data_IF_451479618645
#
_entry.id   IF_451479618645
#
_cell.length_a   1.000
_cell.length_b   1.000
_cell.length_c   1.000
_cell.angle_alpha   90.00
_cell.angle_beta   90.00
_cell.angle_gamma   90.00
#
_symmetry.space_group_name_H-M   'P 1'
#
loop_
_entity.id
_entity.type
_entity.pdbx_description
1 polymer ?
#
# COMPACT_ATOMS: atom_id res chain seq x y z
N UNK A 1 10.50 7.50 3.09
CA UNK A 1 11.89 7.22 2.83
C UNK A 1 12.59 7.59 1.84
N UNK A 2 13.80 7.24 1.56
CA UNK A 2 14.89 8.67 0.50
C UNK A 2 14.39 8.46 -0.72
N UNK A 3 13.67 7.33 -1.16
CA UNK A 3 13.76 6.71 -2.96
C UNK A 3 12.65 6.16 -2.91
N UNK A 4 11.74 6.72 -1.85
CA UNK A 4 9.97 5.84 -2.28
C UNK A 4 9.65 6.74 -1.14
N UNK A 5 8.21 6.39 -1.46
CA UNK A 5 6.90 6.57 -0.53
C UNK A 5 6.05 5.23 -0.13
N UNK A 6 5.38 5.42 0.90
CA UNK A 6 3.89 4.53 1.27
C UNK A 6 3.08 5.20 1.79
N UNK A 7 1.85 5.29 1.08
CA UNK A 7 0.46 5.85 1.18
C UNK A 7 -0.53 4.61 1.67
N UNK A 8 -1.10 4.65 2.87
CA UNK A 8 -2.53 4.33 3.63
C UNK A 8 -3.16 5.49 2.87
N UNK A 9 -4.53 4.85 2.03
CA UNK A 9 -5.59 5.86 1.13
C UNK A 9 -6.49 5.55 1.24
N UNK A 10 -7.84 5.87 1.82
CA UNK A 10 -9.10 5.55 1.11
C UNK A 10 -9.59 6.54 -0.04
N UNK A 11 -9.98 6.31 -1.24
CA UNK A 11 -10.70 6.76 -1.92
C UNK A 11 -12.22 7.02 -1.99
N UNK A 12 -12.68 8.37 -2.12
CA UNK A 12 -13.80 8.52 -2.20
C UNK A 12 -14.73 8.39 -3.37
N UNK A 13 -13.59 8.44 -4.77
CA UNK A 13 -14.55 7.72 -5.75
C UNK A 13 -13.40 6.69 -6.74
N UNK A 14 -13.77 5.86 -7.88
CA UNK A 14 -12.68 5.11 -8.50
C UNK A 14 -11.49 5.52 -9.15
N UNK A 15 -12.12 6.55 -9.32
CA UNK A 15 -10.49 7.35 -9.97
C UNK A 15 -9.53 8.37 -9.67
N UNK A 16 -9.98 8.52 -8.45
CA UNK A 16 -9.45 9.54 -7.14
C UNK A 16 -8.29 9.43 -7.16
N UNK A 17 -7.91 7.82 -6.41
CA UNK A 17 -6.13 7.42 -6.49
C UNK A 17 -5.36 7.83 -7.82
N UNK A 18 -5.54 7.60 -8.93
CA UNK A 18 -5.34 7.69 -10.06
C UNK A 18 -5.03 9.49 -10.28
N UNK A 19 -6.30 9.97 -10.49
CA UNK A 19 -5.88 11.40 -10.47
C UNK A 19 -5.35 11.70 -9.28
N UNK A 20 -4.91 11.49 -8.06
CA UNK A 20 -4.14 12.18 -6.86
C UNK A 20 -2.63 11.92 -7.28
N UNK A 21 -2.58 10.39 -7.88
CA UNK A 21 -0.89 10.09 -7.89
C UNK A 21 -0.63 10.81 -9.15
N UNK A 22 -0.86 10.96 -10.01
CA UNK A 22 -1.28 11.78 -11.57
C UNK A 22 -1.10 13.31 -10.82
N UNK A 23 -1.76 13.54 -10.24
CA UNK A 23 -1.28 15.33 -9.51
C UNK A 23 -0.23 15.70 -9.28
N UNK A 24 0.02 14.77 -7.93
CA UNK A 24 1.49 14.89 -7.18
C UNK A 24 2.39 13.93 -7.83
N UNK A 25 2.51 13.20 -9.23
CA UNK A 25 3.69 12.81 -9.37
C UNK A 25 4.07 14.21 -10.30
N UNK A 26 3.43 14.96 -11.42
CA UNK A 26 3.38 16.13 -12.08
C UNK A 26 3.99 17.40 -10.98
N UNK A 27 3.63 17.88 -10.20
CA UNK A 27 3.49 18.36 -9.10
C UNK A 27 4.89 18.44 -8.79
N UNK A 28 5.74 16.93 -7.71
CA UNK A 28 6.91 16.64 -7.87
C UNK A 28 8.04 16.78 -8.06
N UNK A 29 7.93 15.96 -9.70
CA UNK A 29 8.13 16.17 -10.73
C UNK A 29 9.44 17.12 -11.56
N UNK A 30 7.77 18.31 -11.57
CA UNK A 30 8.06 19.74 -12.12
C UNK A 30 8.95 20.44 -11.06
N UNK A 31 8.63 20.47 -9.98
CA UNK A 31 9.30 21.16 -8.69
C UNK A 31 10.58 20.68 -8.47
N UNK A 32 10.85 19.39 -8.44
CA UNK A 32 12.25 18.25 -8.39
C UNK A 32 13.33 19.11 -9.52
N UNK A 33 12.83 18.99 -10.69
CA UNK A 33 13.74 19.10 -12.00
C UNK A 33 14.05 20.76 -11.94
N UNK A 34 13.02 21.50 -11.48
CA UNK A 34 13.57 22.91 -11.20
C UNK A 34 14.54 22.99 -10.43
N UNK A 35 14.43 22.86 -9.33
CA UNK A 35 15.30 22.97 -8.05
C UNK A 35 16.57 22.37 -8.73
N UNK A 36 16.63 21.11 -9.14
CA UNK A 36 17.84 20.27 -9.18
C UNK A 36 18.70 20.76 -10.59
N UNK A 37 17.92 21.68 -11.78
CA UNK A 37 18.40 21.63 -13.08
C UNK A 37 18.27 20.73 -14.00
N UNK A 38 17.71 19.97 -14.12
CA UNK A 38 16.89 18.01 -14.70
C UNK A 38 15.81 18.55 -15.33
N UNK A 39 16.33 17.31 -16.27
CA UNK A 39 15.14 16.79 -16.90
C UNK A 39 14.59 15.49 -16.97
N UNK A 40 13.61 15.37 -17.62
CA UNK A 40 13.25 13.70 -17.55
C UNK A 40 12.42 13.34 -16.10
N UNK A 41 11.73 12.51 -16.15
CA UNK A 41 10.99 11.55 -15.30
C UNK A 41 12.04 11.50 -13.85
N UNK A 42 11.51 11.25 -12.90
CA UNK A 42 11.86 11.22 -11.38
C UNK A 42 11.63 9.28 -10.73
N UNK A 43 10.26 9.21 -11.31
CA UNK A 43 9.61 7.67 -10.85
C UNK A 43 10.34 6.45 -11.99
N UNK A 44 10.49 5.62 -11.34
CA UNK A 44 10.97 4.38 -11.71
C UNK A 44 9.59 4.05 -12.94
N UNK A 45 8.56 4.25 -12.42
CA UNK A 45 7.20 3.49 -12.89
C UNK A 45 5.84 4.21 -12.70
N UNK A 46 5.21 3.72 -13.11
CA UNK A 46 4.19 3.61 -12.42
C UNK A 46 3.72 3.33 -11.12
N UNK A 47 2.95 4.02 -9.65
CA UNK A 47 2.76 4.02 -8.35
C UNK A 47 2.04 2.64 -8.69
N UNK A 48 2.31 0.96 -7.61
CA UNK A 48 1.92 0.40 -7.05
C UNK A 48 0.90 0.33 -6.06
N UNK A 49 -0.32 -0.30 -6.32
CA UNK A 49 -1.35 -0.14 -5.30
C UNK A 49 -2.21 -1.56 -5.16
N UNK A 50 -2.26 -1.74 -3.47
CA UNK A 50 -2.98 -2.97 -3.29
C UNK A 50 -3.86 -2.60 -2.60
N UNK A 51 -4.96 -3.59 -2.38
CA UNK A 51 -6.01 -3.17 -1.46
C UNK A 51 -5.92 -3.74 0.00
N UNK A 52 -6.31 -2.82 0.92
CA UNK A 52 -6.49 -3.59 2.26
C UNK A 52 -7.75 -3.91 2.66
N UNK A 53 -7.69 -4.93 3.46
CA UNK A 53 -9.01 -5.16 4.39
C UNK A 53 -8.77 -4.18 5.41
N UNK A 54 -9.53 -3.69 5.78
CA UNK A 54 -9.49 -2.09 6.61
C UNK A 54 -9.54 -2.88 7.85
N UNK A 55 -10.44 -3.85 8.53
CA UNK A 55 -11.08 -4.31 9.55
C UNK A 55 -9.64 -5.65 10.38
N UNK A 56 -9.31 -5.95 9.16
CA UNK A 56 -8.36 -6.96 9.51
C UNK A 56 -7.19 -6.47 9.59
N UNK A 57 -6.17 -5.93 8.53
CA UNK A 57 -5.19 -5.19 8.42
C UNK A 57 -4.52 -3.47 8.32
N UNK A 58 -5.53 -3.00 8.54
CA UNK A 58 -5.56 -1.38 8.34
C UNK A 58 -4.07 -0.72 9.29
N UNK A 59 -4.49 -1.29 10.89
CA UNK A 59 -3.55 -0.70 11.87
C UNK A 59 -2.02 -1.63 11.45
N UNK A 60 -2.06 -3.05 11.44
CA UNK A 60 -0.72 -3.21 11.14
C UNK A 60 -0.22 -2.78 9.77
N UNK A 61 -0.63 -2.36 9.04
CA UNK A 61 -0.02 -1.44 7.67
C UNK A 61 0.25 -0.01 8.07
N UNK A 62 -0.74 0.39 8.93
CA UNK A 62 -0.09 1.64 9.35
C UNK A 62 1.22 1.50 10.38
N UNK A 63 1.42 0.33 11.06
CA UNK A 63 2.25 0.72 11.98
C UNK A 63 3.53 -0.11 10.79
N UNK A 64 3.40 -1.27 9.95
CA UNK A 64 4.50 -1.31 8.86
C UNK A 64 4.78 0.21 8.57
N UNK A 65 4.20 1.20 7.60
CA UNK A 65 4.64 2.35 6.89
C UNK A 65 5.21 2.91 8.20
N UNK A 66 4.72 3.17 9.37
CA UNK A 66 5.61 4.49 10.10
C UNK A 66 7.00 3.53 10.98
N UNK A 67 7.07 2.14 10.89
CA UNK A 67 7.89 2.00 11.52
C UNK A 67 9.19 1.61 10.36
N UNK A 68 8.93 2.15 9.17
CA UNK A 68 9.84 1.64 7.63
C UNK A 68 11.17 2.54 8.21
N UNK A 69 11.19 3.95 8.31
CA UNK A 69 11.76 4.47 8.64
C UNK A 69 13.43 4.36 9.50
N UNK A 70 12.67 3.57 10.74
CA UNK A 70 13.21 2.85 11.96
C UNK A 70 14.22 1.84 11.50
N UNK A 71 13.71 0.98 10.66
CA UNK A 71 14.18 -0.22 9.66
C UNK A 71 14.76 -0.05 9.42
N UNK A 72 14.49 0.98 8.17
CA UNK A 72 16.10 1.41 7.47
C UNK A 72 16.91 1.97 7.78
N UNK A 73 16.88 2.29 9.41
CA UNK A 73 18.05 2.94 9.89
C UNK A 73 18.05 4.43 9.88
N UNK A 74 17.09 5.23 9.21
CA UNK A 74 16.85 6.32 8.61
C UNK A 74 16.89 7.54 10.35
N UNK A 75 16.10 6.67 11.69
CA UNK A 75 15.78 7.46 12.61
C UNK A 75 15.88 6.20 13.58
N UNK A 76 16.11 6.84 15.04
CA UNK A 76 15.76 5.83 16.10
C UNK A 76 14.67 5.32 16.67
N UNK A 77 13.20 6.39 16.68
CA UNK A 77 12.22 6.50 16.52
C UNK A 77 11.15 6.48 15.76
N UNK A 78 10.15 6.60 15.42
CA UNK A 78 8.94 6.63 13.90
C UNK A 78 8.49 7.73 14.43
N UNK A 79 8.48 8.60 15.61
CA UNK A 79 7.96 9.84 15.22
C UNK A 79 9.35 10.88 15.15
N UNK A 80 10.30 10.57 14.95
CA UNK A 80 11.24 11.63 14.68
C UNK A 80 11.82 11.39 13.30
N UNK A 81 10.79 10.75 12.51
CA UNK A 81 10.82 10.88 10.76
C UNK A 81 9.75 12.09 10.59
N UNK A 82 10.17 13.08 10.12
CA UNK A 82 9.29 14.30 9.88
C UNK A 82 8.53 13.69 8.66
N UNK A 83 8.55 13.10 7.80
CA UNK A 83 7.73 12.79 6.82
C UNK A 83 7.07 11.55 6.66
N UNK A 84 6.66 11.40 8.60
CA UNK A 84 5.48 9.75 8.45
C UNK A 84 4.15 10.61 9.14
N UNK A 85 3.47 9.76 9.26
CA UNK A 85 1.80 9.84 9.85
C UNK A 85 2.19 9.53 11.40
N UNK A 86 3.77 8.88 12.04
CA UNK A 86 3.79 8.30 13.04
C UNK A 86 3.29 9.78 14.43
N UNK A 87 4.20 10.40 14.22
CA UNK A 87 3.89 11.70 14.99
C UNK A 87 2.79 12.13 15.56
N UNK A 88 1.90 12.04 14.27
CA UNK A 88 0.30 12.49 14.52
C UNK A 88 -0.12 11.23 15.56
N UNK A 89 -0.29 9.82 14.91
CA UNK A 89 -1.13 8.80 15.86
C UNK A 89 -0.65 8.36 16.55
N UNK A 90 0.77 9.15 17.52
CA UNK A 90 1.53 9.38 18.97
C UNK A 90 1.33 10.42 19.86
N UNK A 91 0.13 11.21 19.37
CA UNK A 91 0.21 12.42 19.76
C UNK A 91 0.93 13.49 19.83
N UNK A 92 1.83 12.88 19.17
CA UNK A 92 3.17 14.36 19.08
C UNK A 92 3.36 15.61 18.82
N UNK A 93 2.49 15.34 17.61
CA UNK A 93 2.06 16.56 16.49
C UNK A 93 0.71 16.22 15.87
N UNK A 94 0.42 17.15 15.17
CA UNK A 94 -1.35 17.24 14.66
C UNK A 94 -0.72 17.72 13.26
N UNK A 95 -1.11 17.15 12.06
CA UNK A 95 -0.92 17.37 11.01
C UNK A 95 -2.64 17.17 10.70
N UNK A 96 -2.48 18.26 8.79
CA UNK A 96 -3.86 18.36 8.43
C UNK A 96 -4.25 17.28 7.30
N UNK A 97 -2.61 17.00 6.90
CA UNK A 97 -2.91 15.93 6.05
C UNK A 97 -3.23 14.28 6.23
N UNK A 98 -3.72 14.06 7.63
CA UNK A 98 -4.05 12.52 8.14
C UNK A 98 -5.88 12.53 8.49
N UNK A 99 -6.11 12.11 8.05
CA UNK A 99 -7.35 11.48 8.01
C UNK A 99 -7.89 10.26 8.99
N UNK A 100 -8.05 10.33 10.33
CA UNK A 100 -7.65 9.39 10.97
C UNK A 100 -8.87 8.40 10.32
N UNK A 101 -8.66 6.81 10.65
CA UNK A 101 -9.67 5.59 10.01
C UNK A 101 -10.25 5.02 11.77
N UNK A 102 -11.35 4.55 11.18
CA UNK A 102 -13.01 4.31 12.05
C UNK A 102 -11.54 3.38 13.07
N UNK A 103 -11.06 2.66 12.42
CA UNK A 103 -10.01 1.68 13.00
C UNK A 103 -9.25 2.01 14.25
N UNK A 104 -8.50 2.96 13.61
CA UNK A 104 -7.56 3.89 14.99
C UNK A 104 -8.14 4.49 15.85
N UNK A 105 -9.76 4.92 15.64
CA UNK A 105 -10.61 5.69 16.60
C UNK A 105 -11.00 4.28 17.82
N UNK A 106 -11.47 3.25 16.92
CA UNK A 106 -11.70 2.30 17.88
C UNK A 106 -10.53 1.34 18.70
N UNK A 107 -9.88 2.19 18.91
CA UNK A 107 -8.54 1.74 19.74
C UNK A 107 -8.68 2.67 21.38
N UNK A 108 -9.87 3.46 21.48
CA UNK A 108 -9.96 4.01 23.16
C UNK A 108 -11.10 5.04 22.50
N UNK A 109 -11.73 5.76 23.42
CA UNK A 109 -13.24 6.31 23.50
C UNK A 109 -12.54 8.04 23.73
N UNK A 110 -11.48 8.05 24.31
CA UNK A 110 -10.62 9.55 24.25
C UNK A 110 -9.03 9.47 23.13
N UNK A 111 -8.85 10.70 22.55
CA UNK A 111 -7.71 10.73 22.51
C UNK A 111 -5.88 10.17 23.32
N UNK A 112 -6.30 10.37 24.22
CA UNK A 112 -5.25 9.65 24.85
C UNK A 112 -5.54 8.15 25.07
N UNK A 113 -6.41 7.84 25.06
CA UNK A 113 -6.28 6.45 24.93
C UNK A 113 -6.07 5.43 23.76
N UNK A 114 -6.45 6.39 22.83
CA UNK A 114 -5.92 6.06 21.35
C UNK A 114 -4.45 6.07 21.34
N UNK A 115 -3.75 6.80 21.63
CA UNK A 115 -2.80 7.34 21.31
C UNK A 115 -1.83 6.56 22.06
N UNK A 116 -2.23 6.10 23.65
CA UNK A 116 -1.52 4.69 24.06
C UNK A 116 -1.51 4.01 23.75
N UNK A 117 -2.92 3.19 23.23
CA UNK A 117 -3.05 2.12 22.79
C UNK A 117 -2.13 1.54 21.48
N UNK A 118 -1.69 3.07 20.87
CA UNK A 118 -1.30 2.67 19.41
C UNK A 118 0.13 2.55 19.47
N UNK A 119 0.67 3.70 20.53
CA UNK A 119 2.04 3.35 21.12
C UNK A 119 2.37 2.09 21.55
N UNK A 120 1.77 1.74 22.25
CA UNK A 120 1.89 -0.17 22.25
C UNK A 120 1.90 -1.13 21.38
N UNK A 121 1.17 -0.51 20.76
CA UNK A 121 0.56 -1.61 19.34
C UNK A 121 2.06 -1.30 18.39
N UNK A 122 2.27 0.04 18.39
CA UNK A 122 3.78 0.07 17.59
C UNK A 122 5.11 -0.71 18.49
N UNK A 123 4.59 -0.47 19.57
CA UNK A 123 6.47 -1.04 20.46
C UNK A 123 6.47 -2.28 20.60
N UNK A 124 5.47 -2.95 19.83
CA UNK A 124 5.68 -4.45 19.24
C UNK A 124 6.51 -4.88 18.21
N UNK A 125 6.86 -3.62 17.42
CA UNK A 125 7.52 -4.04 16.78
C UNK A 125 6.30 -4.59 15.11
N UNK A 126 6.74 -4.77 13.81
CA UNK A 126 6.90 -5.74 13.29
C UNK A 126 7.19 -7.22 12.89
N UNK A 127 6.53 -8.08 12.75
CA UNK A 127 6.27 -9.25 13.07
C UNK A 127 7.23 -9.85 11.57
N UNK A 128 7.90 -10.84 11.25
CA UNK A 128 8.14 -11.10 10.13
C UNK A 128 7.52 -11.82 9.12
N UNK A 129 6.33 -12.24 9.69
CA UNK A 129 5.60 -12.77 8.75
C UNK A 129 4.52 -11.86 7.77
N UNK A 130 4.38 -10.90 8.59
CA UNK A 130 3.59 -9.34 8.29
C UNK A 130 4.32 -9.03 7.62
N UNK A 131 5.70 -8.58 7.85
CA UNK A 131 6.92 -7.76 6.73
C UNK A 131 7.09 -8.43 5.80
N UNK A 132 7.02 -9.57 5.64
CA UNK A 132 7.17 -10.29 4.38
C UNK A 132 5.53 -10.21 3.69
N UNK A 133 4.85 -10.24 4.17
CA UNK A 133 3.26 -10.45 3.38
C UNK A 133 3.14 -8.40 2.99
N UNK A 134 3.54 -7.78 3.64
CA UNK A 134 3.55 -6.11 3.00
C UNK A 134 4.29 -5.87 1.98
N UNK A 135 6.01 -6.22 2.33
CA UNK A 135 6.75 -5.96 1.43
C UNK A 135 6.09 -6.45 0.01
N UNK A 136 6.12 -7.82 -0.30
CA UNK A 136 5.44 -8.38 -1.37
C UNK A 136 4.06 -7.44 -2.20
N UNK A 137 3.14 -7.34 -1.23
CA UNK A 137 2.30 -6.38 -1.43
C UNK A 137 2.19 -5.06 -2.08
N UNK A 138 2.92 -4.28 -1.47
CA UNK A 138 3.34 -2.91 -1.86
C UNK A 138 4.61 -3.01 -2.98
N UNK A 139 5.70 -4.44 -3.27
CA UNK A 139 6.09 -4.31 -4.83
C UNK A 139 5.29 -4.78 -5.79
N UNK A 140 4.61 -5.69 -5.78
CA UNK A 140 3.68 -6.18 -6.72
C UNK A 140 2.64 -5.73 -6.47
N UNK A 141 1.79 -4.81 -6.01
CA UNK A 141 0.37 -4.58 -6.18
C UNK A 141 -0.31 -5.17 -5.51
N UNK A 142 -0.70 -6.16 -4.47
CA UNK A 142 -1.11 -7.37 -4.35
C UNK A 142 -1.99 -6.88 -3.55
N UNK A 143 -3.20 -7.47 -3.43
CA UNK A 143 -4.35 -7.04 -1.98
C UNK A 143 -3.53 -8.00 -0.84
N UNK A 144 -3.65 -6.99 0.27
CA UNK A 144 -3.69 -7.70 1.87
C UNK A 144 -5.12 -8.09 2.36
N UNK A 145 -5.54 -9.29 2.43
CA UNK A 145 -7.17 -9.17 2.11
C UNK A 145 -7.47 -10.85 2.52
N UNK A 146 -8.70 -11.28 3.46
CA UNK A 146 -9.08 -12.53 3.20
C UNK A 146 -9.38 -13.12 1.82
N UNK A 147 -9.62 -14.24 1.55
CA UNK A 147 -10.20 -14.70 0.85
C UNK A 147 -11.72 -14.13 0.74
N UNK A 148 -12.37 -14.20 1.29
CA UNK A 148 -13.96 -14.14 2.35
C UNK A 148 -14.25 -12.73 1.29
N UNK A 149 -12.72 -11.95 2.11
CA UNK A 149 -13.25 -10.50 1.54
C UNK A 149 -13.27 -9.70 -0.31
N UNK A 150 -11.92 -10.72 -0.24
CA UNK A 150 -11.99 -10.67 -2.12
C UNK A 150 -12.87 -11.57 -3.03
N UNK A 151 -13.71 -12.41 -2.72
CA UNK A 151 -14.87 -12.92 -2.95
C UNK A 151 -15.69 -12.53 -3.91
N UNK A 152 -16.24 -11.53 -3.35
CA UNK A 152 -17.61 -10.44 -4.02
C UNK A 152 -17.03 -9.55 -4.64
N UNK A 153 -15.95 -8.53 -4.28
CA UNK A 153 -14.80 -7.89 -5.18
C UNK A 153 -14.57 -8.54 -7.18
N UNK A 154 -13.88 -9.72 -6.54
CA UNK A 154 -13.65 -10.53 -7.78
C UNK A 154 -14.63 -10.91 -8.67
N UNK A 155 -16.30 -11.04 -8.47
CA UNK A 155 -17.58 -11.92 -9.07
C UNK A 155 -17.69 -11.42 -10.19
N UNK A 156 -17.00 -9.76 -10.32
CA UNK A 156 -17.05 -8.43 -11.77
C UNK A 156 -15.71 -8.33 -12.23
N UNK A 157 -14.49 -8.52 -11.86
CA UNK A 157 -12.99 -8.35 -12.27
C UNK A 157 -12.20 -9.50 -12.29
N UNK A 158 -12.32 -10.26 -13.05
CA UNK A 158 -11.32 -11.18 -12.70
C UNK A 158 -9.67 -10.44 -12.49
N UNK A 159 -9.50 -9.28 -13.38
CA UNK A 159 -8.21 -8.78 -13.41
C UNK A 159 -7.29 -8.87 -12.59
N UNK A 160 -8.04 -8.06 -10.93
CA UNK A 160 -6.89 -7.37 -9.80
C UNK A 160 -6.58 -8.54 -9.11
N UNK A 161 -7.34 -9.79 -8.69
CA UNK A 161 -6.43 -10.85 -8.09
C UNK A 161 -5.71 -11.90 -8.34
N UNK A 162 -5.84 -12.39 -10.07
CA UNK A 162 -5.16 -13.53 -10.39
C UNK A 162 -3.80 -13.23 -10.75
N UNK A 163 -2.98 -13.97 -10.20
CA UNK A 163 -1.32 -14.01 -10.91
C UNK A 163 -0.95 -14.45 -12.01
N UNK A 164 -1.16 -13.61 -12.55
CA UNK A 164 -0.65 -13.37 -14.05
C UNK A 164 0.96 -14.27 -14.44
N UNK A 165 1.16 -14.99 -14.89
CA UNK A 165 2.61 -15.66 -15.16
C UNK A 165 3.50 -14.53 -15.83
N UNK A 166 4.65 -14.27 -15.59
CA UNK A 166 5.94 -13.49 -16.49
C UNK A 166 6.12 -14.60 -17.60
N UNK A 167 5.79 -13.54 -18.99
CA UNK A 167 5.80 -14.02 -20.11
C UNK A 167 4.66 -14.23 -20.77
N UNK A 168 4.86 -14.51 -22.73
CA UNK A 168 3.89 -14.50 -23.58
C UNK A 168 3.02 -15.97 -23.23
N UNK A 169 1.61 -16.12 -23.26
CA UNK A 169 1.32 -17.38 -22.97
C UNK A 169 1.26 -18.00 -23.83
N UNK A 170 1.80 -19.32 -23.05
CA UNK A 170 2.17 -20.66 -23.95
C UNK A 170 0.92 -20.78 -25.15
N UNK A 171 0.92 -20.75 -26.23
CA UNK A 171 0.07 -21.73 -27.68
C UNK A 171 -0.48 -22.73 -26.96
N UNK A 172 -1.39 -22.55 -26.66
CA UNK A 172 -2.18 -24.22 -26.99
C UNK A 172 -2.14 -24.82 -28.07
N UNK A 173 -1.21 -26.39 -28.20
CA UNK A 173 -1.73 -26.16 -30.15
C UNK A 173 -2.87 -27.16 -29.45
N UNK A 174 -4.60 -26.64 -30.66
CA UNK A 174 -5.50 -27.35 -30.81
C UNK A 174 -4.86 -28.63 -31.03
N UNK A 175 -5.88 -29.84 -29.88
CA UNK A 175 -5.04 -31.29 -30.60
C UNK A 175 -6.46 -31.16 -31.82
N UNK A 176 -5.82 -31.54 -32.84
CA UNK A 176 -6.32 -32.46 -33.72
C UNK A 176 -7.19 -33.42 -33.59
N UNK A 177 -8.50 -33.23 -34.14
CA UNK A 177 -9.32 -34.39 -33.14
C UNK A 177 -8.97 -35.30 -35.14
N UNK A 178 -8.36 -36.66 -34.92
CA UNK A 178 -8.51 -37.92 -35.84
C UNK A 178 -9.88 -38.21 -36.29
N UNK A 179 -9.75 -37.92 -37.58
CA UNK A 179 -10.85 -38.17 -38.00
C UNK A 179 -11.08 -40.08 -37.98
N UNK A 180 -12.86 -40.46 -37.35
CA UNK A 180 -12.98 -41.51 -37.50
C UNK A 180 -13.34 -42.27 -38.46
N UNK A 181 -12.27 -42.91 -39.22
CA UNK A 181 -12.44 -44.27 -40.04
C UNK A 181 -14.04 -45.02 -40.02
N UNK A 182 -14.95 -44.59 -40.60
CA UNK A 182 -15.90 -45.58 -41.06
C UNK A 182 -15.88 -46.75 -41.35
N UNK A 183 -16.74 -48.04 -41.43
CA UNK A 183 -16.09 -49.26 -41.94
C UNK A 183 -16.63 -49.50 -43.24
#
# INVERSE_FOLDING_TARGET
>A
MDNHLHLLLTPAAADDLSRMMQSLGRRYVGWFNARHRRSGTLWEGRFRAGLIEGERHLLACMRYIELNPVRAGLCVEPAQWPWSSAAHHLGLARSGLITEHEMYWSLGNTPFEREHAYREFIGQGVPESERASFTDAALRGRPIASEAFLKPLTAGHKAVVVRRPRGRPRKVEAVQSVPSAKP
#
